data_IF_998675848081
#
_entry.id   IF_998675848081
#
_cell.length_a   1.000
_cell.length_b   1.000
_cell.length_c   1.000
_cell.angle_alpha   90.00
_cell.angle_beta   90.00
_cell.angle_gamma   90.00
#
_symmetry.space_group_name_H-M   'P 1'
#
loop_
_entity.id
_entity.type
_entity.pdbx_description
1 polymer ?
#
# COMPACT_ATOMS: atom_id res chain seq x y z
N UNK A 1 1.25 -9.87 27.54
CA UNK A 1 1.37 -8.23 28.01
C UNK A 1 0.67 -7.48 27.08
N UNK A 2 -0.79 -7.06 28.03
CA UNK A 2 -1.82 -6.68 27.21
C UNK A 2 -1.78 -5.14 27.09
N UNK A 3 -2.59 -5.05 25.27
CA UNK A 3 -2.51 -3.19 25.13
C UNK A 3 -2.62 -2.31 26.24
N UNK A 4 -3.04 -2.57 27.08
CA UNK A 4 -3.34 -1.52 28.34
C UNK A 4 -1.88 -0.98 28.86
N UNK A 5 -0.73 -1.67 29.06
CA UNK A 5 0.37 -1.15 29.44
C UNK A 5 1.38 0.24 28.88
N UNK A 6 0.56 0.44 27.18
CA UNK A 6 1.37 1.54 26.77
C UNK A 6 0.49 2.84 27.16
N UNK A 7 -1.00 2.53 27.35
CA UNK A 7 -1.70 3.81 27.26
C UNK A 7 -1.03 4.60 28.87
N UNK A 8 -0.40 3.88 29.92
CA UNK A 8 0.23 4.43 31.16
C UNK A 8 1.31 5.33 30.51
N UNK A 9 1.98 4.83 30.04
CA UNK A 9 3.36 5.29 30.10
C UNK A 9 3.52 6.58 29.33
N UNK A 10 2.28 7.05 28.19
CA UNK A 10 2.85 8.41 28.05
C UNK A 10 1.35 9.19 27.96
N UNK A 11 0.66 9.51 28.57
CA UNK A 11 -0.85 10.59 28.66
C UNK A 11 -0.72 11.38 28.04
N UNK A 12 0.45 11.83 28.02
CA UNK A 12 0.94 13.57 27.26
C UNK A 12 0.61 13.10 25.60
N UNK A 13 1.39 12.39 25.20
CA UNK A 13 1.42 11.64 23.45
C UNK A 13 0.28 11.45 23.18
N UNK A 14 -0.84 10.70 23.70
CA UNK A 14 -2.19 10.55 23.33
C UNK A 14 -3.22 11.61 23.37
N UNK A 15 -3.27 12.69 24.89
CA UNK A 15 -3.52 13.88 24.33
C UNK A 15 -2.86 15.20 23.26
N UNK A 16 -2.04 15.02 22.85
CA UNK A 16 -1.68 15.72 21.53
C UNK A 16 -2.01 15.46 19.74
N UNK A 17 -2.69 13.72 20.35
CA UNK A 17 -2.88 12.98 19.00
C UNK A 17 -4.43 13.27 18.58
N UNK A 18 -5.13 13.53 19.90
CA UNK A 18 -6.86 14.09 19.85
C UNK A 18 -7.13 15.08 19.40
N UNK A 19 -6.43 16.46 18.91
CA UNK A 19 -6.60 17.36 18.01
C UNK A 19 -7.11 17.07 17.28
N UNK A 20 -8.45 17.87 16.15
CA UNK A 20 -8.93 17.42 14.78
C UNK A 20 -8.12 17.85 14.44
N UNK A 21 -7.31 16.81 13.40
CA UNK A 21 -6.71 16.96 12.26
C UNK A 21 -6.93 18.43 11.44
N UNK A 22 -5.98 19.21 11.17
CA UNK A 22 -5.97 20.72 10.80
C UNK A 22 -6.25 19.78 9.27
N UNK A 23 -7.58 20.10 8.29
CA UNK A 23 -7.92 19.64 7.73
C UNK A 23 -7.58 20.52 6.33
N UNK A 24 -7.06 21.23 5.37
CA UNK A 24 -6.23 21.81 4.77
C UNK A 24 -7.88 22.21 4.13
N UNK A 25 -8.44 23.74 4.35
CA UNK A 25 -9.62 24.15 3.32
C UNK A 25 -9.77 23.71 1.91
N UNK A 26 -10.71 23.17 1.22
CA UNK A 26 -10.79 22.86 -0.04
C UNK A 26 -10.39 24.25 -0.79
N UNK A 27 -8.64 23.85 -1.17
CA UNK A 27 -8.53 24.72 -2.40
C UNK A 27 -9.63 25.44 -3.53
N UNK A 28 -10.70 25.75 -3.35
CA UNK A 28 -11.24 26.70 -4.33
C UNK A 28 -10.69 27.20 -5.64
N UNK A 29 -10.93 26.76 -6.51
CA UNK A 29 -10.44 27.08 -7.70
C UNK A 29 -9.80 26.07 -9.24
N UNK A 30 -9.30 24.87 -8.52
CA UNK A 30 -8.87 23.87 -8.90
C UNK A 30 -9.41 23.06 -9.92
N UNK A 31 -10.52 23.16 -10.46
CA UNK A 31 -11.32 22.28 -11.14
C UNK A 31 -10.84 21.64 -12.17
N UNK A 32 -10.29 22.56 -13.28
CA UNK A 32 -9.63 22.40 -14.44
C UNK A 32 -8.41 21.92 -14.43
N UNK A 33 -7.30 21.99 -13.23
CA UNK A 33 -6.48 20.99 -12.62
C UNK A 33 -6.70 19.52 -12.38
N UNK A 34 -7.63 19.67 -11.41
CA UNK A 34 -8.32 18.08 -11.14
C UNK A 34 -8.86 17.37 -12.64
N UNK A 35 -9.19 18.57 -13.47
CA UNK A 35 -10.00 17.15 -14.45
C UNK A 35 -8.72 16.72 -14.72
N UNK A 36 -7.31 17.77 -15.60
CA UNK A 36 -6.51 17.59 -16.26
C UNK A 36 -5.37 16.35 -16.05
N UNK A 37 -5.42 16.77 -14.27
CA UNK A 37 -4.62 15.67 -13.80
C UNK A 37 -5.34 13.95 -13.93
N UNK A 38 -7.23 14.29 -13.80
CA UNK A 38 -7.58 12.52 -13.81
C UNK A 38 -7.50 12.45 -15.44
N UNK A 39 -7.52 12.98 -16.24
CA UNK A 39 -7.27 12.63 -17.90
C UNK A 39 -5.85 12.04 -17.73
N UNK A 40 -4.84 13.01 -17.61
CA UNK A 40 -3.45 12.22 -17.20
C UNK A 40 -3.61 10.81 -16.42
N UNK A 41 -3.71 10.50 -15.20
CA UNK A 41 -4.04 9.35 -14.43
C UNK A 41 -4.24 8.31 -15.03
N UNK A 42 -5.75 8.35 -16.14
CA UNK A 42 -6.61 7.46 -16.74
C UNK A 42 -5.29 7.19 -18.05
N UNK A 43 -5.10 8.12 -18.63
CA UNK A 43 -4.61 8.03 -20.10
C UNK A 43 -3.05 7.50 -19.69
N UNK A 44 -2.04 7.22 -18.47
CA UNK A 44 -1.12 7.10 -17.93
C UNK A 44 -0.82 5.87 -17.50
N UNK A 45 -2.81 5.73 -16.99
CA UNK A 45 -2.45 4.18 -16.30
C UNK A 45 -3.04 2.95 -17.37
N UNK A 46 -3.81 3.65 -18.61
CA UNK A 46 -4.03 2.68 -19.47
C UNK A 46 -3.05 2.35 -20.37
N UNK A 47 -2.30 2.82 -20.95
CA UNK A 47 -0.87 2.75 -21.65
C UNK A 47 0.09 1.87 -20.73
N UNK A 48 0.07 2.11 -19.37
CA UNK A 48 1.31 1.19 -18.56
C UNK A 48 0.35 0.06 -18.67
N UNK A 49 -0.66 -0.26 -18.45
CA UNK A 49 -1.29 -1.68 -18.54
C UNK A 49 -1.12 -2.22 -19.89
N UNK A 50 -1.61 -2.07 -20.66
CA UNK A 50 -1.56 -2.33 -22.11
C UNK A 50 -0.07 -2.99 -22.02
N UNK A 51 1.24 -2.09 -21.85
CA UNK A 51 2.43 -2.48 -22.12
C UNK A 51 2.87 -3.36 -21.38
N UNK A 52 2.44 -3.63 -19.85
CA UNK A 52 2.67 -4.17 -19.10
C UNK A 52 1.93 -5.14 -18.71
N UNK A 53 0.42 -5.61 -19.69
CA UNK A 53 -0.01 -6.92 -19.46
C UNK A 53 0.55 -8.45 -19.70
N UNK A 54 1.42 -8.56 -20.53
CA UNK A 54 2.54 -9.77 -21.13
C UNK A 54 3.46 -10.02 -19.94
N UNK A 55 4.10 -8.73 -19.25
CA UNK A 55 4.55 -9.28 -18.34
C UNK A 55 4.89 -9.75 -16.84
N UNK A 56 3.29 -8.99 -17.04
CA UNK A 56 2.17 -8.80 -16.03
C UNK A 56 1.76 -10.75 -15.66
N UNK A 57 1.47 -10.98 -16.66
CA UNK A 57 0.87 -12.38 -17.35
C UNK A 57 2.10 -13.62 -16.72
N UNK A 58 3.47 -12.96 -16.98
CA UNK A 58 4.72 -13.89 -17.02
C UNK A 58 4.54 -13.73 -15.77
N UNK A 59 4.70 -12.96 -15.20
CA UNK A 59 5.36 -12.74 -13.62
C UNK A 59 4.20 -13.10 -12.83
N UNK A 60 2.70 -13.33 -12.77
CA UNK A 60 1.63 -14.12 -12.26
C UNK A 60 2.46 -15.46 -12.41
N UNK A 61 2.39 -16.24 -13.21
CA UNK A 61 2.57 -17.86 -13.48
C UNK A 61 3.96 -18.08 -12.32
N UNK A 62 4.81 -17.44 -13.11
CA UNK A 62 6.01 -17.38 -12.24
C UNK A 62 5.88 -17.66 -10.15
N UNK A 63 4.96 -16.32 -9.64
CA UNK A 63 4.55 -16.21 -8.81
C UNK A 63 3.87 -17.70 -8.42
N UNK A 64 3.03 -18.03 -9.51
CA UNK A 64 1.97 -19.30 -9.03
C UNK A 64 2.69 -20.35 -8.99
N UNK A 65 3.72 -21.07 -9.84
CA UNK A 65 4.39 -21.90 -9.68
C UNK A 65 5.75 -22.43 -8.41
N UNK A 66 5.91 -20.69 -7.96
CA UNK A 66 6.68 -20.63 -6.66
C UNK A 66 6.17 -20.77 -5.53
N UNK A 67 4.79 -20.65 -5.36
CA UNK A 67 3.99 -20.51 -3.90
C UNK A 67 2.75 -20.81 -4.19
N UNK A 68 2.09 -21.33 -3.54
CA UNK A 68 0.19 -21.70 -3.93
C UNK A 68 -0.03 -20.30 -3.75
N UNK A 69 -0.71 -19.56 -4.15
CA UNK A 69 -1.82 -19.01 -3.94
C UNK A 69 -2.58 -18.03 -5.30
N UNK A 70 -3.04 -16.57 -4.99
CA UNK A 70 -3.27 -15.94 -5.64
C UNK A 70 -2.41 -14.65 -5.90
N UNK A 71 -1.35 -14.55 -7.16
CA UNK A 71 -0.72 -13.88 -7.47
C UNK A 71 -0.62 -12.68 -7.32
N UNK A 72 -1.67 -12.07 -7.27
CA UNK A 72 -2.28 -10.73 -6.71
C UNK A 72 -2.71 -10.28 -5.01
N UNK A 73 -2.37 -9.59 -4.29
CA UNK A 73 -2.35 -9.20 -2.79
C UNK A 73 -3.34 -8.37 -3.07
N UNK A 74 -3.90 -7.80 -2.04
CA UNK A 74 -4.91 -6.66 -1.77
C UNK A 74 -4.36 -6.14 0.02
N UNK A 75 -3.93 -4.89 -0.14
CA UNK A 75 -3.76 -4.08 1.02
C UNK A 75 -4.54 -3.12 1.74
N UNK A 76 -5.37 -3.17 2.61
CA UNK A 76 -6.26 -2.05 2.73
C UNK A 76 -5.55 -0.96 3.30
N UNK A 77 -5.66 0.38 2.43
CA UNK A 77 -4.83 1.42 2.92
C UNK A 77 -6.10 2.83 3.25
N UNK A 78 -5.65 3.86 3.72
CA UNK A 78 -6.12 4.92 4.10
C UNK A 78 -6.01 5.91 2.43
N UNK A 79 -7.74 5.84 1.96
CA UNK A 79 -7.73 7.18 0.56
C UNK A 79 -7.97 8.56 1.05
N UNK A 80 -8.86 8.64 0.38
CA UNK A 80 -9.48 10.50 0.69
C UNK A 80 -10.34 10.51 1.28
N UNK A 81 -10.02 11.57 2.16
CA UNK A 81 -11.02 12.47 3.13
C UNK A 81 -12.42 12.74 2.37
N UNK A 82 -13.53 11.97 2.66
CA UNK A 82 -14.52 12.89 2.21
C UNK A 82 -14.90 14.19 2.44
N UNK A 83 -15.70 14.70 1.95
CA UNK A 83 -16.39 16.85 1.97
C UNK A 83 -17.08 16.38 3.52
N UNK A 84 -17.18 15.19 4.00
CA UNK A 84 -18.09 14.85 5.26
C UNK A 84 -17.22 14.78 6.51
N UNK A 85 -15.86 14.95 6.03
CA UNK A 85 -14.90 14.16 6.97
C UNK A 85 -14.55 12.51 7.36
N UNK A 86 -14.94 12.04 6.52
CA UNK A 86 -15.38 10.31 6.48
C UNK A 86 -13.68 10.36 5.73
N UNK A 87 -13.02 9.25 6.67
CA UNK A 87 -12.19 8.43 5.96
C UNK A 87 -12.38 7.50 5.16
N UNK A 88 -11.97 7.57 3.65
CA UNK A 88 -12.27 6.09 2.84
C UNK A 88 -11.33 5.37 2.75
N UNK A 89 -11.34 3.98 2.53
CA UNK A 89 -10.38 3.13 2.71
C UNK A 89 -10.74 2.42 1.24
N UNK A 90 -9.18 2.14 0.94
CA UNK A 90 -9.66 1.13 -0.48
C UNK A 90 -8.10 -0.13 -0.35
N UNK A 91 -8.86 -1.29 -1.42
CA UNK A 91 -7.79 -2.27 -1.69
C UNK A 91 -6.57 -1.99 -2.69
N UNK A 92 -5.38 -1.52 -2.02
CA UNK A 92 -4.26 -1.43 -2.88
C UNK A 92 -3.72 -2.43 -3.50
N UNK A 93 -3.47 -2.75 -4.83
CA UNK A 93 -3.60 -4.07 -5.08
C UNK A 93 -1.76 -3.94 -5.46
N UNK A 94 -1.05 -5.11 -5.34
CA UNK A 94 0.51 -5.48 -5.27
C UNK A 94 0.59 -6.93 -6.02
N UNK A 95 1.45 -7.00 -6.73
CA UNK A 95 1.99 -8.97 -6.89
C UNK A 95 2.47 -9.25 -5.68
N UNK A 96 2.13 -10.17 -5.34
CA UNK A 96 2.27 -10.98 -4.04
C UNK A 96 4.28 -11.58 -4.09
N UNK A 97 4.66 -11.05 -3.55
CA UNK A 97 6.25 -11.43 -3.07
C UNK A 97 6.69 -12.18 -2.15
N UNK A 98 5.45 -12.22 -1.15
CA UNK A 98 5.70 -13.33 -0.12
C UNK A 98 4.94 -14.63 -0.17
N UNK A 99 4.95 -15.52 0.70
CA UNK A 99 4.47 -16.47 0.86
C UNK A 99 2.88 -16.30 1.18
N UNK A 100 2.27 -17.19 1.30
CA UNK A 100 0.61 -17.06 1.45
C UNK A 100 0.48 -17.02 3.14
N UNK A 101 1.18 -17.86 3.98
CA UNK A 101 1.70 -17.91 5.14
C UNK A 101 2.24 -16.68 5.86
N UNK A 102 2.27 -15.80 5.68
CA UNK A 102 3.90 -14.71 5.97
C UNK A 102 3.32 -14.28 6.97
N UNK A 103 1.60 -13.81 7.14
CA UNK A 103 0.99 -12.81 8.14
C UNK A 103 1.37 -14.03 9.03
N UNK A 104 0.84 -15.13 9.13
CA UNK A 104 0.77 -16.14 10.26
C UNK A 104 2.24 -16.13 11.10
N UNK A 105 3.80 -16.34 9.78
CA UNK A 105 4.83 -16.07 10.31
C UNK A 105 5.43 -14.72 10.72
N UNK A 106 4.71 -14.13 11.13
CA UNK A 106 5.12 -12.62 11.40
C UNK A 106 5.02 -12.29 13.17
N UNK A 107 4.26 -12.78 13.64
CA UNK A 107 4.49 -12.81 15.44
C UNK A 107 5.87 -13.77 15.55
N UNK A 108 5.97 -14.90 15.03
CA UNK A 108 7.09 -15.61 15.19
C UNK A 108 8.90 -15.07 15.33
N UNK A 109 8.48 -14.01 14.05
CA UNK A 109 9.67 -12.85 13.84
C UNK A 109 9.94 -11.89 13.88
N UNK A 110 8.74 -11.22 15.01
CA UNK A 110 9.05 -10.06 15.82
C UNK A 110 10.06 -9.71 16.52
N UNK A 111 10.75 -10.51 17.16
CA UNK A 111 12.18 -10.10 17.86
C UNK A 111 13.32 -10.59 16.62
N UNK A 112 12.96 -10.34 15.55
CA UNK A 112 14.38 -9.97 14.57
C UNK A 112 13.98 -8.74 13.81
N UNK A 113 12.59 -7.91 14.25
CA UNK A 113 12.52 -6.39 13.55
C UNK A 113 13.81 -5.52 14.02
N UNK A 114 14.44 -5.48 12.82
CA UNK A 114 15.52 -4.20 12.35
C UNK A 114 15.08 -3.24 12.65
N UNK A 115 13.42 -2.43 12.22
CA UNK A 115 13.13 -1.00 12.39
C UNK A 115 12.39 -1.14 13.81
N UNK A 116 12.99 0.08 13.75
CA UNK A 116 12.30 1.39 15.46
C UNK A 116 11.00 1.61 14.99
N UNK A 117 9.46 1.24 15.43
CA UNK A 117 8.58 1.79 15.80
C UNK A 117 7.49 1.12 15.10
N UNK A 118 6.40 0.95 14.81
CA UNK A 118 5.52 0.08 14.07
C UNK A 118 5.50 -0.55 12.80
N UNK A 119 6.75 -0.18 12.11
CA UNK A 119 7.21 -0.71 11.18
C UNK A 119 8.07 -1.84 11.25
N UNK A 120 7.62 -2.91 10.35
CA UNK A 120 8.43 -4.11 10.62
C UNK A 120 8.96 -4.54 9.31
N UNK A 121 10.71 -4.35 9.44
CA UNK A 121 11.66 -4.48 8.22
C UNK A 121 12.79 -5.31 8.67
N UNK A 122 12.37 -6.54 8.24
CA UNK A 122 13.64 -7.87 8.32
C UNK A 122 14.52 -7.92 6.78
N UNK A 123 16.10 -7.53 6.67
CA UNK A 123 16.70 -7.52 5.62
C UNK A 123 16.56 -8.79 4.75
N UNK A 124 16.77 -9.91 5.45
CA UNK A 124 16.51 -11.09 4.79
C UNK A 124 15.47 -12.07 5.43
N UNK A 125 14.29 -11.11 5.09
CA UNK A 125 12.77 -11.83 5.92
C UNK A 125 12.78 -13.32 4.53
N UNK A 126 12.52 -14.58 5.58
CA UNK A 126 12.52 -15.81 4.92
C UNK A 126 11.37 -15.78 4.40
N UNK A 127 9.90 -15.03 4.48
CA UNK A 127 8.38 -15.18 4.45
C UNK A 127 8.99 -14.26 2.83
N UNK A 128 10.14 -14.34 2.42
CA UNK A 128 10.03 -13.14 0.88
C UNK A 128 10.11 -14.57 0.29
N UNK A 129 9.30 -14.56 -1.19
CA UNK A 129 10.03 -15.83 -1.88
C UNK A 129 11.23 -15.66 -2.76
N UNK A 130 11.79 -16.33 -3.76
CA UNK A 130 12.90 -16.11 -4.73
C UNK A 130 12.50 -15.25 -5.81
N UNK A 131 11.36 -15.31 -6.10
CA UNK A 131 10.57 -14.49 -7.43
C UNK A 131 10.40 -13.04 -6.59
N UNK A 132 9.74 -13.58 -5.29
CA UNK A 132 9.87 -11.95 -4.60
C UNK A 132 10.53 -11.27 -4.27
N UNK A 133 12.11 -11.36 -3.82
CA UNK A 133 13.22 -11.10 -3.81
C UNK A 133 13.31 -10.15 -4.96
N UNK A 134 12.96 -10.25 -6.43
CA UNK A 134 13.28 -9.53 -7.46
C UNK A 134 11.93 -8.76 -7.69
N UNK A 135 10.90 -9.20 -7.60
CA UNK A 135 9.78 -8.08 -7.80
C UNK A 135 10.14 -6.91 -6.58
N UNK A 136 10.86 -7.20 -5.17
CA UNK A 136 10.87 -6.35 -4.41
C UNK A 136 11.78 -5.47 -4.93
N UNK A 137 13.06 -5.75 -4.77
CA UNK A 137 14.65 -5.33 -5.83
C UNK A 137 14.13 -4.22 -6.56
N UNK A 138 13.17 -4.65 -7.77
CA UNK A 138 12.63 -3.67 -9.10
C UNK A 138 11.39 -3.23 -8.94
N UNK A 139 11.02 -3.01 -7.59
CA UNK A 139 9.48 -2.32 -7.50
C UNK A 139 8.58 -3.01 -8.33
N UNK A 140 8.55 -4.21 -8.72
CA UNK A 140 7.33 -4.59 -9.28
C UNK A 140 6.18 -5.19 -8.65
N UNK A 141 6.41 -5.19 -7.63
CA UNK A 141 5.06 -5.20 -7.19
C UNK A 141 4.06 -4.02 -7.17
N UNK A 142 4.73 -2.89 -6.84
CA UNK A 142 3.01 -1.91 -7.23
C UNK A 142 2.84 -1.38 -8.80
N UNK A 143 2.84 -2.71 -9.59
CA UNK A 143 2.59 -2.54 -11.17
C UNK A 143 0.98 -2.50 -10.85
N UNK A 144 0.39 -3.44 -10.08
CA UNK A 144 -0.96 -3.62 -10.25
C UNK A 144 -1.89 -2.45 -9.84
N UNK A 145 -0.87 -1.69 -8.97
CA UNK A 145 -1.50 0.04 -8.82
C UNK A 145 -2.10 1.40 -9.77
N UNK A 146 -1.42 0.59 -11.19
CA UNK A 146 -2.18 1.09 -12.28
C UNK A 146 -4.01 0.70 -12.37
N UNK A 147 -4.53 -0.14 -11.51
CA UNK A 147 -5.70 -0.55 -12.08
C UNK A 147 -6.19 0.45 -10.89
N UNK A 148 -5.54 0.48 -9.74
CA UNK A 148 -6.45 1.69 -8.35
C UNK A 148 -6.78 2.90 -8.97
N UNK A 149 -4.98 3.30 -9.76
CA UNK A 149 -5.51 5.04 -10.71
C UNK A 149 -6.27 5.01 -11.63
N UNK A 150 -6.93 3.42 -12.13
CA UNK A 150 -7.99 3.59 -13.22
C UNK A 150 -9.28 4.00 -12.51
N UNK A 151 -9.29 3.52 -11.43
CA UNK A 151 -10.74 3.47 -10.85
C UNK A 151 -10.24 4.15 -9.84
N UNK A 152 -9.83 5.58 -9.97
CA UNK A 152 -9.36 6.87 -8.94
C UNK A 152 -9.97 6.13 -7.75
N UNK A 153 -9.06 5.42 -6.88
CA UNK A 153 -8.41 5.24 -5.72
C UNK A 153 -7.41 5.94 -5.08
N UNK A 154 -6.55 5.33 -6.71
CA UNK A 154 -5.45 6.54 -6.53
C UNK A 154 -4.53 7.38 -7.18
N UNK A 155 -3.86 7.78 -7.72
CA UNK A 155 -3.06 8.88 -8.51
C UNK A 155 -1.74 8.31 -9.03
N UNK A 156 -1.43 8.31 -9.99
CA UNK A 156 -0.51 8.36 -10.50
C UNK A 156 1.11 8.84 -9.72
N UNK A 157 0.43 10.47 -9.06
CA UNK A 157 1.99 11.00 -8.62
C UNK A 157 0.51 11.49 -7.33
N UNK A 158 1.58 11.38 -6.02
CA UNK A 158 0.84 11.93 -5.30
C UNK A 158 1.55 10.80 -4.09
N UNK A 159 0.68 11.40 -2.76
CA UNK A 159 1.47 11.23 -1.53
C UNK A 159 1.13 9.92 -1.51
N UNK A 160 1.89 8.70 -0.54
CA UNK A 160 1.93 7.44 -0.73
C UNK A 160 1.00 7.25 0.59
N UNK A 161 -0.19 6.45 0.10
CA UNK A 161 -1.12 5.97 0.91
C UNK A 161 -0.61 5.38 2.61
N UNK A 162 -0.90 6.07 3.96
CA UNK A 162 -1.02 5.43 4.60
C UNK A 162 -1.13 3.93 5.19
N UNK A 163 -1.14 3.20 6.00
CA UNK A 163 -1.37 2.27 6.39
C UNK A 163 -2.57 2.65 7.30
#
# INVERSE_FOLDING_TARGET
>A
MAASDVAFLAPELVSEAEGPVPVPAPAEGRLGYRFVKRAFDIAFSLCAIAVLLVPSIILCVAIRLESPGCPIYSQKRVGRIGRSGEVRTFDMYKFRSMHKDADERLSELQELNEADGPLFKIKDDPRVTRIGKFIRKHSIDELPQFLNCLMGQLSCVGPRPPL
#
